data_IF_299750081538
#
_entry.id   IF_299750081538
#
_cell.length_a   1.000
_cell.length_b   1.000
_cell.length_c   1.000
_cell.angle_alpha   90.00
_cell.angle_beta   90.00
_cell.angle_gamma   90.00
#
_symmetry.space_group_name_H-M   'P 1'
#
loop_
_entity.id
_entity.type
_entity.pdbx_description
1 polymer ?
#
# COMPACT_ATOMS: atom_id res chain seq x y z
N UNK A 1 -8.58 8.38 -3.77
CA UNK A 1 -8.07 9.65 -4.24
C UNK A 1 -6.91 9.74 -4.68
N UNK A 2 -5.87 9.25 -3.21
CA UNK A 2 -4.62 9.58 -3.81
C UNK A 2 -4.06 8.26 -4.62
N UNK A 3 -4.23 7.63 -4.84
CA UNK A 3 -3.87 6.80 -6.17
C UNK A 3 -4.13 7.26 -7.49
N UNK A 4 -5.19 7.66 -7.61
CA UNK A 4 -6.19 8.18 -8.98
C UNK A 4 -5.44 9.58 -9.12
N UNK A 5 -4.86 10.85 -8.21
CA UNK A 5 -4.43 11.50 -8.24
C UNK A 5 -3.06 11.83 -8.93
N UNK A 6 -2.52 10.68 -8.37
CA UNK A 6 -0.99 10.72 -8.61
C UNK A 6 -0.66 9.86 -9.73
N UNK A 7 -1.57 8.94 -10.38
CA UNK A 7 -2.17 8.41 -11.85
C UNK A 7 -2.16 9.34 -12.22
N UNK A 8 -2.83 10.48 -12.17
CA UNK A 8 -3.28 11.39 -13.24
C UNK A 8 -2.23 12.43 -13.73
N UNK A 9 -1.19 12.85 -12.40
CA UNK A 9 -0.53 13.71 -12.75
C UNK A 9 0.91 13.10 -13.34
N UNK A 10 1.01 11.60 -13.39
CA UNK A 10 1.94 11.15 -14.01
C UNK A 10 1.76 10.92 -15.66
N UNK A 11 0.31 11.14 -16.50
CA UNK A 11 -0.40 11.05 -17.24
C UNK A 11 0.00 12.66 -18.27
N UNK A 12 0.07 13.70 -17.29
CA UNK A 12 0.27 14.69 -17.97
C UNK A 12 2.15 14.88 -18.14
N UNK A 13 2.72 13.93 -17.18
CA UNK A 13 4.44 13.72 -17.52
C UNK A 13 4.19 13.00 -18.63
N UNK A 14 3.79 12.33 -19.47
CA UNK A 14 4.06 11.33 -20.20
C UNK A 14 4.32 9.88 -19.79
N UNK A 15 3.40 9.32 -18.94
CA UNK A 15 3.33 8.15 -18.58
C UNK A 15 1.86 7.57 -19.46
N UNK A 16 2.13 6.29 -19.59
CA UNK A 16 0.88 5.60 -20.10
C UNK A 16 0.00 5.36 -19.06
N UNK A 17 -1.18 5.30 -18.45
CA UNK A 17 -1.77 4.88 -17.17
C UNK A 17 -2.71 3.67 -17.50
N UNK A 18 -3.14 2.35 -16.92
CA UNK A 18 -4.27 2.01 -17.49
C UNK A 18 -5.03 1.80 -16.24
N UNK A 19 -5.72 2.11 -15.53
CA UNK A 19 -7.30 2.05 -15.26
C UNK A 19 -8.14 0.59 -14.51
N UNK A 20 -7.91 0.08 -13.88
CA UNK A 20 -8.34 -1.66 -13.90
C UNK A 20 -9.92 -1.18 -13.45
N UNK A 21 -10.91 -1.80 -14.30
CA UNK A 21 -12.24 -1.94 -13.80
C UNK A 21 -12.56 -2.76 -12.20
N UNK A 22 -13.60 -2.03 -11.82
CA UNK A 22 -14.04 -2.89 -10.25
C UNK A 22 -15.59 -3.61 -11.00
N UNK A 23 -15.93 -4.44 -10.52
CA UNK A 23 -17.11 -5.09 -10.10
C UNK A 23 -17.96 -4.07 -9.61
N UNK A 24 -19.50 -4.51 -9.73
CA UNK A 24 -20.70 -3.85 -9.02
C UNK A 24 -20.55 -4.19 -7.23
N UNK A 25 -19.00 -5.07 -6.72
CA UNK A 25 -19.08 -5.25 -5.33
C UNK A 25 -17.55 -4.16 -5.38
N UNK A 26 -16.93 -3.62 -6.21
CA UNK A 26 -16.12 -3.17 -6.31
C UNK A 26 -14.71 -4.16 -5.81
N UNK A 27 -14.54 -4.94 -6.69
CA UNK A 27 -13.87 -6.23 -6.80
C UNK A 27 -13.15 -6.22 -8.04
N UNK A 28 -11.40 -5.81 -8.07
CA UNK A 28 -10.49 -6.28 -8.89
C UNK A 28 -10.83 -7.80 -9.71
N UNK A 29 -11.05 -7.93 -10.25
CA UNK A 29 -9.93 -9.25 -11.45
C UNK A 29 -8.64 -9.33 -11.63
N UNK A 30 -8.04 -10.22 -11.06
CA UNK A 30 -6.66 -10.54 -11.42
C UNK A 30 -6.36 -10.54 -12.38
N UNK A 31 -7.54 -11.08 -13.76
CA UNK A 31 -7.15 -11.60 -14.80
C UNK A 31 -7.39 -10.10 -15.72
N UNK A 32 -7.37 -9.74 -15.30
CA UNK A 32 -7.83 -7.75 -15.99
C UNK A 32 -6.41 -6.78 -16.22
N UNK A 33 -5.77 -7.36 -14.42
CA UNK A 33 -4.29 -6.50 -14.08
C UNK A 33 -3.39 -7.48 -15.29
N UNK A 34 -3.31 -8.50 -15.60
CA UNK A 34 -2.66 -9.81 -16.11
C UNK A 34 -2.54 -9.58 -17.79
N UNK A 35 -3.98 -9.18 -17.94
CA UNK A 35 -4.28 -8.80 -19.49
C UNK A 35 -3.59 -7.34 -19.71
N UNK A 36 -3.46 -6.62 -19.01
CA UNK A 36 -3.35 -4.76 -19.24
C UNK A 36 -1.88 -5.01 -19.02
N UNK A 37 -0.74 -5.82 -18.24
CA UNK A 37 0.24 -5.55 -18.22
C UNK A 37 1.13 -5.82 -19.46
N UNK A 38 2.11 -4.73 -20.07
CA UNK A 38 2.61 -4.66 -21.19
C UNK A 38 3.81 -4.76 -20.89
N UNK A 39 4.81 -5.16 -21.74
CA UNK A 39 6.50 -4.95 -21.59
C UNK A 39 7.42 -3.33 -20.87
N UNK A 40 6.38 -2.68 -21.34
CA UNK A 40 6.75 -0.96 -20.92
C UNK A 40 5.95 -1.24 -19.31
N UNK A 41 5.54 -1.93 -18.41
CA UNK A 41 4.58 -1.88 -17.71
C UNK A 41 6.16 -1.90 -16.38
N UNK A 42 5.75 -0.54 -15.57
CA UNK A 42 7.00 -0.89 -14.29
C UNK A 42 6.26 -0.61 -13.44
N UNK A 43 4.85 -0.23 -13.15
CA UNK A 43 4.66 -0.69 -11.81
C UNK A 43 2.54 -0.98 -11.72
N UNK A 44 2.45 -1.93 -10.87
CA UNK A 44 1.01 -1.90 -10.94
C UNK A 44 1.24 -1.68 -9.01
N UNK A 45 -0.29 -0.86 -9.64
CA UNK A 45 -0.76 0.17 -7.73
C UNK A 45 -2.12 -0.33 -7.82
N UNK A 46 -2.33 -1.32 -6.67
CA UNK A 46 -3.97 -1.34 -6.52
C UNK A 46 -3.74 -1.20 -4.52
N UNK A 47 -4.78 -0.45 -4.05
CA UNK A 47 -5.56 -0.54 -2.67
C UNK A 47 -5.95 -1.65 -2.28
N UNK A 48 -5.47 -1.69 -0.98
CA UNK A 48 -5.47 -3.33 -0.35
C UNK A 48 -6.96 -3.56 -0.08
N UNK A 49 -7.34 -2.66 0.52
CA UNK A 49 -9.32 -2.36 1.28
C UNK A 49 -9.83 -1.01 0.76
N UNK A 50 -10.57 -1.21 0.56
CA UNK A 50 -11.51 0.45 0.06
C UNK A 50 -12.02 0.88 1.36
N UNK A 51 -11.61 2.25 1.32
CA UNK A 51 -12.15 2.69 2.95
C UNK A 51 -14.04 3.41 2.78
N UNK A 52 -14.50 2.80 1.43
CA UNK A 52 -15.68 3.22 1.76
C UNK A 52 -16.89 2.02 1.82
N UNK A 53 -16.44 1.13 1.03
CA UNK A 53 -17.47 -0.18 1.08
C UNK A 53 -16.79 -1.11 1.75
N UNK A 54 -15.47 -1.50 2.01
CA UNK A 54 -14.93 -2.85 2.58
C UNK A 54 -14.16 -3.42 1.82
N UNK A 55 -14.43 -3.17 0.49
CA UNK A 55 -14.21 -4.62 -0.32
C UNK A 55 -12.45 -4.89 0.09
N UNK A 56 -12.27 -6.19 0.09
CA UNK A 56 -10.73 -6.49 0.23
C UNK A 56 -10.30 -7.22 -1.21
N UNK A 57 -9.20 -6.72 -2.00
CA UNK A 57 -8.71 -6.92 -3.19
C UNK A 57 -7.51 -8.23 -2.96
N UNK A 58 -7.49 -8.98 -3.86
CA UNK A 58 -7.03 -10.38 -4.44
C UNK A 58 -5.59 -9.96 -4.10
N UNK A 59 -4.78 -9.31 -3.55
CA UNK A 59 -3.60 -9.08 -3.15
C UNK A 59 -2.24 -10.06 -3.49
N UNK A 60 -2.68 -11.55 -3.05
CA UNK A 60 -1.85 -12.37 -2.88
C UNK A 60 -1.94 -12.65 -4.23
N UNK A 61 -3.13 -12.95 -5.23
CA UNK A 61 -3.20 -13.43 -6.41
C UNK A 61 -2.08 -12.37 -7.45
N UNK A 62 -2.62 -10.69 -7.36
CA UNK A 62 -1.96 -9.44 -7.91
C UNK A 62 -0.68 -10.05 -7.71
N UNK A 63 -0.20 -9.60 -6.68
CA UNK A 63 1.16 -10.18 -6.70
C UNK A 63 2.15 -11.37 -7.12
N UNK A 64 1.46 -12.54 -7.22
CA UNK A 64 1.79 -13.40 -8.21
C UNK A 64 1.96 -13.03 -9.36
N UNK A 65 0.68 -12.88 -10.05
CA UNK A 65 1.12 -11.96 -11.17
C UNK A 65 1.97 -11.23 -11.64
N UNK A 66 2.32 -10.20 -10.89
CA UNK A 66 3.12 -9.27 -10.97
C UNK A 66 4.54 -9.89 -10.88
N UNK A 67 4.78 -10.26 -10.37
CA UNK A 67 6.08 -11.16 -10.06
C UNK A 67 6.39 -12.20 -11.06
N UNK A 68 5.10 -13.07 -11.86
CA UNK A 68 5.48 -13.81 -12.86
C UNK A 68 5.87 -12.98 -14.13
N UNK A 69 5.42 -11.93 -14.04
CA UNK A 69 5.71 -10.76 -14.91
C UNK A 69 6.88 -9.68 -15.25
N UNK A 70 7.35 -10.05 -14.01
CA UNK A 70 8.82 -9.06 -13.68
C UNK A 70 8.07 -7.63 -13.43
N UNK A 71 7.52 -7.14 -12.94
CA UNK A 71 6.86 -5.69 -12.74
C UNK A 71 6.35 -5.77 -11.09
N UNK A 72 7.00 -4.40 -10.68
CA UNK A 72 7.13 -4.18 -9.28
C UNK A 72 5.61 -3.88 -8.79
N UNK A 73 4.89 -4.45 -7.83
CA UNK A 73 4.07 -4.47 -7.23
C UNK A 73 3.55 -3.16 -6.12
N UNK A 74 2.72 -2.83 -6.07
CA UNK A 74 2.58 -1.09 -4.80
C UNK A 74 1.18 -1.64 -4.19
N UNK A 75 0.84 -1.73 -2.95
CA UNK A 75 -0.38 -1.54 -2.34
C UNK A 75 -0.20 -0.56 -1.77
N UNK A 76 -1.47 0.24 -1.59
CA UNK A 76 -2.09 1.06 -0.58
C UNK A 76 -2.46 0.42 0.39
N UNK A 77 -2.20 0.32 1.48
CA UNK A 77 -2.57 -0.57 2.86
C UNK A 77 -2.81 0.27 4.02
N UNK A 78 -3.37 1.34 3.54
CA UNK A 78 -3.80 2.06 4.70
C UNK A 78 -5.06 1.89 5.77
N UNK A 79 -5.38 1.11 4.68
CA UNK A 79 -7.16 0.51 6.03
C UNK A 79 -6.80 -1.26 6.30
N UNK A 80 -5.69 -1.40 5.36
CA UNK A 80 -5.63 -3.04 5.69
C UNK A 80 -4.74 -3.43 7.21
N UNK A 81 -3.45 -2.16 7.21
CA UNK A 81 -2.23 -2.81 8.18
C UNK A 81 -3.29 -2.33 9.93
N UNK A 82 -2.92 -3.24 10.80
CA UNK A 82 -3.43 -3.32 11.86
C UNK A 82 -4.79 -3.99 11.99
N UNK A 83 -5.78 -4.53 10.68
CA UNK A 83 -6.75 -4.63 10.80
C UNK A 83 -6.42 -6.24 9.76
N UNK A 84 -6.17 -6.34 8.91
CA UNK A 84 -5.70 -7.41 8.32
C UNK A 84 -3.75 -8.07 8.18
N UNK A 85 -4.07 -9.23 8.51
CA UNK A 85 -2.53 -9.78 8.00
C UNK A 85 -2.16 -10.09 7.10
N UNK A 86 -0.69 -8.98 7.05
CA UNK A 86 0.16 -9.35 5.79
C UNK A 86 1.59 -9.35 5.84
N UNK A 87 1.62 -10.53 4.85
CA UNK A 87 2.97 -10.73 4.69
C UNK A 87 3.55 -10.46 3.65
N UNK A 88 4.19 -9.25 3.47
CA UNK A 88 4.82 -8.65 2.24
C UNK A 88 5.69 -9.98 1.46
N UNK A 89 6.19 -10.97 1.83
CA UNK A 89 7.01 -12.19 1.45
C UNK A 89 5.90 -12.77 0.78
N UNK A 90 4.90 -13.19 1.16
CA UNK A 90 4.14 -14.07 0.80
C UNK A 90 3.14 -14.11 -0.14
N UNK A 91 3.07 -12.60 0.00
CA UNK A 91 2.12 -11.77 -0.92
C UNK A 91 2.74 -11.31 -2.38
N UNK A 92 3.69 -11.29 -2.58
CA UNK A 92 5.23 -10.77 -3.15
C UNK A 92 4.79 -9.10 -3.19
N UNK A 93 4.68 -8.43 -2.31
CA UNK A 93 4.20 -7.10 -2.54
C UNK A 93 6.20 -6.37 -2.34
N UNK A 94 6.07 -5.71 -3.27
CA UNK A 94 7.49 -5.60 -3.14
C UNK A 94 7.46 -3.55 -2.47
N UNK A 95 6.32 -2.86 -2.82
CA UNK A 95 5.97 -1.53 -1.61
C UNK A 95 4.84 -1.30 -1.22
N UNK A 96 4.60 -0.82 0.01
CA UNK A 96 3.31 -0.62 0.73
C UNK A 96 3.31 0.59 1.57
N UNK A 97 2.07 1.24 1.54
CA UNK A 97 2.29 2.60 2.29
C UNK A 97 1.46 2.09 3.22
N UNK A 98 1.30 2.60 4.54
CA UNK A 98 0.46 2.73 5.37
C UNK A 98 0.42 3.88 6.50
N UNK A 99 -0.50 4.43 7.33
CA UNK A 99 -1.02 5.31 8.10
C UNK A 99 -1.76 5.09 9.30
N UNK A 100 -0.70 5.95 9.96
CA UNK A 100 -0.57 5.41 11.33
C UNK A 100 -1.93 6.14 12.37
N UNK A 101 -2.39 6.57 11.77
CA UNK A 101 -4.02 7.22 12.58
C UNK A 101 -5.15 6.23 12.02
N UNK A 102 -4.81 4.76 10.87
CA UNK A 102 -5.73 3.87 11.13
C UNK A 102 -5.71 2.30 12.33
N UNK A 103 -4.96 2.61 12.65
CA UNK A 103 -4.41 1.64 13.41
C UNK A 103 -4.43 2.27 14.74
N UNK A 104 -5.12 3.58 14.98
CA UNK A 104 -5.10 4.15 16.67
C UNK A 104 -3.14 5.01 16.57
N UNK A 105 -2.65 5.21 15.61
CA UNK A 105 -1.22 5.56 15.74
C UNK A 105 -1.61 7.40 16.09
N UNK A 106 -0.56 7.88 16.01
CA UNK A 106 -0.77 9.80 15.97
C UNK A 106 -0.69 9.89 14.29
N UNK A 107 -1.46 11.24 14.39
CA UNK A 107 -1.97 11.59 12.82
C UNK A 107 -0.76 12.37 12.49
N UNK A 108 -0.74 12.57 10.99
CA UNK A 108 1.06 13.24 10.31
C UNK A 108 1.59 12.10 10.18
N UNK A 109 1.80 10.73 10.57
CA UNK A 109 2.45 9.56 10.54
C UNK A 109 2.23 8.23 9.61
N UNK A 110 3.30 7.81 8.49
CA UNK A 110 3.39 6.88 7.85
C UNK A 110 4.05 6.54 7.95
N UNK A 111 4.21 5.34 7.12
CA UNK A 111 5.19 4.36 6.60
C UNK A 111 5.00 3.72 5.20
N UNK A 112 6.45 3.83 4.84
CA UNK A 112 6.85 2.86 3.64
C UNK A 112 7.07 2.02 3.59
N UNK A 113 6.82 0.64 3.40
CA UNK A 113 7.70 -0.17 2.88
C UNK A 113 8.10 -0.49 1.70
N UNK A 114 9.80 -0.56 1.37
CA UNK A 114 10.07 -0.98 -0.05
C UNK A 114 11.09 -1.97 -0.18
N UNK A 115 10.88 -3.18 -0.37
CA UNK A 115 11.98 -4.35 -0.82
C UNK A 115 13.13 -3.51 -1.34
N UNK A 116 14.48 -4.54 -0.47
CA UNK A 116 15.77 -3.91 -0.89
C UNK A 116 16.11 -4.32 -2.14
N UNK A 117 16.51 -3.41 -2.98
CA UNK A 117 17.07 -3.41 -4.10
C UNK A 117 16.68 -2.90 -5.31
N UNK A 118 15.59 -2.36 -4.79
CA UNK A 118 14.56 -1.16 -5.56
C UNK A 118 14.77 -0.07 -5.52
N UNK A 119 15.48 0.62 -6.57
CA UNK A 119 15.75 2.42 -6.53
C UNK A 119 14.71 3.05 -6.34
N UNK A 120 14.83 4.18 -5.28
CA UNK A 120 13.82 5.25 -4.97
C UNK A 120 14.37 6.43 -5.36
N UNK A 121 14.20 7.38 -5.86
CA UNK A 121 14.05 8.89 -5.88
C UNK A 121 13.32 9.83 -4.65
N UNK A 122 14.30 10.85 -4.78
CA UNK A 122 13.39 11.40 -3.49
C UNK A 122 12.63 12.10 -3.83
N UNK A 123 10.98 12.15 -2.89
CA UNK A 123 10.30 13.27 -3.74
C UNK A 123 10.91 14.63 -2.92
N UNK A 124 11.56 14.72 -1.64
CA UNK A 124 12.09 15.96 -0.93
C UNK A 124 13.42 15.85 -0.66
N UNK A 125 13.92 17.07 -1.69
CA UNK A 125 15.55 17.04 -1.09
C UNK A 125 15.67 17.72 -0.46
N UNK A 126 16.90 17.85 0.42
CA UNK A 126 17.88 18.17 1.28
C UNK A 126 18.66 17.37 2.21
N UNK A 127 18.48 17.40 3.69
CA UNK A 127 19.65 16.09 3.90
C UNK A 127 19.45 14.86 3.78
N UNK A 128 19.93 14.19 4.06
CA UNK A 128 20.02 12.52 4.10
C UNK A 128 19.29 11.72 4.98
N UNK A 129 18.74 12.34 5.51
CA UNK A 129 17.32 11.68 6.82
C UNK A 129 16.68 10.65 5.85
N UNK A 130 16.22 9.15 6.35
CA UNK A 130 15.48 8.24 5.36
C UNK A 130 16.44 7.42 4.57
N UNK A 131 17.95 7.07 5.48
CA UNK A 131 19.15 7.06 4.06
C UNK A 131 18.71 7.80 2.99
N UNK A 132 18.46 9.13 2.69
CA UNK A 132 18.68 10.50 1.46
C UNK A 132 17.40 9.75 0.64
N UNK A 133 16.41 8.97 1.27
CA UNK A 133 14.83 9.03 0.50
C UNK A 133 13.88 9.67 0.45
N UNK A 134 13.67 10.33 2.12
CA UNK A 134 12.96 11.20 2.86
C UNK A 134 13.53 12.32 3.28
N UNK A 135 14.38 13.93 2.77
CA UNK A 135 14.69 14.92 3.59
C UNK A 135 13.73 15.68 4.48
N UNK A 136 14.72 16.19 5.74
CA UNK A 136 13.71 17.09 7.13
C UNK A 136 14.00 15.71 8.13
N UNK A 137 14.16 17.08 9.43
CA UNK A 137 14.34 15.97 10.54
C UNK A 137 13.24 15.19 10.51
N UNK A 138 13.44 13.91 11.03
CA UNK A 138 12.79 13.01 11.37
C UNK A 138 11.73 13.24 12.76
N UNK A 139 10.37 12.86 12.89
CA UNK A 139 9.19 12.91 13.71
C UNK A 139 9.68 11.82 14.85
N UNK A 140 10.73 11.69 15.20
CA UNK A 140 10.54 10.84 16.47
C UNK A 140 9.62 10.50 17.23
N UNK A 141 8.94 11.31 17.84
CA UNK A 141 7.91 10.72 18.46
C UNK A 141 6.82 10.36 17.93
N UNK A 142 6.20 10.80 16.96
CA UNK A 142 5.20 9.88 15.64
C UNK A 142 5.25 8.68 14.99
N UNK A 143 6.90 8.23 14.87
CA UNK A 143 7.57 7.04 14.70
C UNK A 143 7.74 6.12 15.58
N UNK A 144 7.70 6.50 17.03
CA UNK A 144 7.78 5.68 18.26
C UNK A 144 6.66 5.01 18.43
N UNK A 145 5.36 6.34 18.52
CA UNK A 145 3.81 5.94 18.59
C UNK A 145 3.46 5.11 17.32
N UNK A 146 3.79 5.48 15.82
CA UNK A 146 3.10 4.29 14.90
C UNK A 146 3.97 2.97 15.49
N UNK A 147 5.19 2.78 16.06
CA UNK A 147 5.73 1.48 15.94
C UNK A 147 5.18 1.01 17.31
N UNK A 148 4.65 1.66 18.41
CA UNK A 148 3.76 0.90 19.30
C UNK A 148 2.57 0.81 18.93
N UNK A 149 1.44 1.75 17.81
CA UNK A 149 0.33 1.56 17.58
C UNK A 149 -0.22 -0.04 16.81
N UNK A 150 1.06 -0.06 15.83
CA UNK A 150 0.70 -1.43 14.89
C UNK A 150 1.26 -2.52 16.00
N UNK A 151 2.28 -2.48 16.82
CA UNK A 151 2.73 -4.06 17.95
C UNK A 151 0.75 -3.92 18.24
N UNK A 152 0.62 -3.19 19.16
CA UNK A 152 -0.89 -3.63 19.86
C UNK A 152 -1.73 -4.12 18.80
N UNK A 153 -2.06 -3.30 17.80
CA UNK A 153 -2.93 -3.45 16.58
C UNK A 153 -2.58 -5.16 16.24
N UNK A 154 -1.70 -5.50 15.92
CA UNK A 154 -0.91 -6.87 15.45
C UNK A 154 -1.14 -7.85 16.43
N UNK A 155 -0.89 -7.67 17.99
CA UNK A 155 -1.41 -8.63 19.16
C UNK A 155 -2.97 -8.57 19.39
N UNK A 156 -3.55 -7.27 19.05
CA UNK A 156 -4.79 -7.45 19.60
C UNK A 156 -6.11 -7.77 18.10
N UNK A 157 -5.74 -8.12 16.94
CA UNK A 157 -6.07 -8.36 15.61
C UNK A 157 -7.19 -8.92 16.09
N UNK A 158 -6.85 -10.89 16.08
CA UNK A 158 -8.21 -11.48 15.83
C UNK A 158 -9.03 -11.46 17.14
N UNK A 159 -8.90 -10.87 18.44
CA UNK A 159 -9.58 -10.28 19.00
C UNK A 159 -11.04 -9.21 18.72
N UNK A 160 -10.06 -8.24 18.33
CA UNK A 160 -10.36 -7.17 17.76
C UNK A 160 -11.66 -7.07 16.52
N UNK A 161 -10.88 -8.09 15.90
CA UNK A 161 -11.82 -8.57 14.50
C UNK A 161 -13.18 -9.55 15.05
N UNK A 162 -12.78 -10.34 15.65
CA UNK A 162 -14.16 -11.22 16.23
C UNK A 162 -15.11 -10.16 16.50
N UNK A 163 -14.31 -9.30 17.50
CA UNK A 163 -15.27 -8.53 18.28
C UNK A 163 -16.41 -7.40 17.78
N UNK A 164 -15.81 -7.24 16.26
CA UNK A 164 -15.86 -6.40 15.36
C UNK A 164 -17.19 -6.55 14.39
N UNK A 165 -16.57 -8.03 14.03
CA UNK A 165 -17.91 -8.78 13.23
C UNK A 165 -18.72 -9.69 13.80
N UNK A 166 -18.65 -9.31 15.14
CA UNK A 166 -20.33 -9.75 15.79
C UNK A 166 -21.25 -8.40 15.89
N UNK A 167 -20.56 -7.46 15.85
CA UNK A 167 -21.12 -6.32 15.66
C UNK A 167 -21.92 -5.58 14.41
N UNK A 168 -21.82 -6.30 13.23
CA UNK A 168 -21.82 -6.24 12.09
C UNK A 168 -23.14 -6.96 12.09
#
# INVERSE_FOLDING_TARGET
HALIHSAQRLEKEGFEVTYIPVDREGQINPEDIKKAIRPETGLVSIMFANNEIGTIHPIKEIGAICREAGVLFHTDAVQAAGHIKIDVKEMNIDMLSLSAHKFHGPKGTGAFYCRRGIALNSLIDGGAQERGKRAGTENVAGIVGLGTAIRIANEEMEETTKRVSAMR
#
